data_IF_701370031649
#
_entry.id   IF_701370031649
#
_cell.length_a   1.000
_cell.length_b   1.000
_cell.length_c   1.000
_cell.angle_alpha   90.00
_cell.angle_beta   90.00
_cell.angle_gamma   90.00
#
_symmetry.space_group_name_H-M   'P 1'
#
loop_
_entity.id
_entity.type
_entity.pdbx_description
1 polymer ?
#
# COMPACT_ATOMS: atom_id res chain seq x y z
N UNK A 1 21.70 7.76 50.52
CA UNK A 1 22.13 8.70 49.74
C UNK A 1 22.37 8.95 47.78
N UNK A 2 23.28 7.74 47.27
CA UNK A 2 22.96 7.22 45.62
C UNK A 2 21.76 7.12 45.41
N UNK A 3 20.58 6.41 45.74
CA UNK A 3 18.91 6.55 45.43
C UNK A 3 18.48 8.19 45.50
N UNK A 4 19.23 9.12 46.11
CA UNK A 4 18.68 10.74 45.72
C UNK A 4 19.30 10.82 45.32
N UNK A 5 20.15 11.18 43.85
CA UNK A 5 21.31 11.86 43.06
C UNK A 5 20.32 11.20 42.10
N UNK A 6 19.95 9.94 41.56
CA UNK A 6 19.71 9.23 40.13
C UNK A 6 18.05 9.35 40.03
N UNK A 7 17.78 10.00 38.74
CA UNK A 7 16.72 10.27 38.55
C UNK A 7 15.96 8.73 38.00
N UNK A 8 14.82 8.57 38.09
CA UNK A 8 14.27 7.36 38.00
C UNK A 8 13.89 7.06 36.60
N UNK A 9 14.23 6.28 35.98
CA UNK A 9 13.94 6.65 34.16
C UNK A 9 12.62 5.31 34.13
N UNK A 10 11.76 5.25 33.39
CA UNK A 10 10.32 4.59 33.00
C UNK A 10 10.76 4.08 31.48
N UNK A 11 9.87 3.15 31.13
CA UNK A 11 9.92 2.58 29.79
C UNK A 11 8.01 2.28 29.58
N UNK A 12 8.00 3.02 28.28
CA UNK A 12 6.80 2.87 27.79
C UNK A 12 6.94 1.90 26.13
N UNK A 13 6.35 0.74 26.50
CA UNK A 13 6.23 -0.10 25.41
C UNK A 13 5.00 -0.37 24.73
N UNK A 14 5.34 -0.54 23.14
CA UNK A 14 4.57 -0.65 21.81
C UNK A 14 4.64 -1.90 21.25
N UNK A 15 4.16 -3.05 21.22
CA UNK A 15 3.72 -3.98 20.40
C UNK A 15 3.10 -4.07 19.54
N UNK A 16 3.26 -4.61 18.12
CA UNK A 16 2.40 -4.95 17.03
C UNK A 16 2.62 -6.23 16.18
N UNK A 17 2.29 -6.95 15.80
CA UNK A 17 2.12 -7.71 14.37
C UNK A 17 1.56 -7.51 12.94
N UNK A 18 2.02 -8.21 12.16
CA UNK A 18 1.64 -7.57 10.81
C UNK A 18 0.25 -7.55 11.09
N UNK A 19 -0.86 -7.10 10.16
CA UNK A 19 -1.93 -6.57 10.26
C UNK A 19 -2.57 -8.16 9.47
N UNK A 20 -4.61 -7.85 9.82
CA UNK A 20 -4.90 -8.50 8.83
C UNK A 20 -5.21 -8.31 7.06
N UNK A 21 -4.69 -9.22 6.88
CA UNK A 21 -5.14 -9.12 4.81
C UNK A 21 -6.91 -8.64 4.50
N UNK A 22 -7.57 -8.71 5.28
CA UNK A 22 -8.62 -8.18 4.89
C UNK A 22 -8.92 -6.44 5.12
N UNK A 23 -7.82 -5.84 6.15
CA UNK A 23 -7.43 -4.59 6.16
C UNK A 23 -6.85 -3.80 4.55
N UNK A 24 -6.76 -4.64 3.43
CA UNK A 24 -6.15 -4.18 2.44
C UNK A 24 -6.80 -4.84 1.35
N UNK A 25 -8.26 -5.39 1.38
CA UNK A 25 -8.91 -6.41 0.42
C UNK A 25 -9.33 -5.48 -0.80
N UNK A 26 -9.71 -3.84 -0.05
CA UNK A 26 -9.90 -2.94 -1.42
C UNK A 26 -8.74 -2.83 -2.41
N UNK A 27 -7.65 -2.49 -1.87
CA UNK A 27 -6.56 -1.63 -2.91
C UNK A 27 -6.20 -3.19 -3.46
N UNK A 28 -6.62 -4.51 -2.94
CA UNK A 28 -6.41 -6.21 -3.96
C UNK A 28 -7.19 -6.28 -4.31
N UNK A 29 -8.62 -5.36 -4.60
CA UNK A 29 -9.49 -6.02 -5.55
C UNK A 29 -8.94 -6.50 -7.20
N UNK A 30 -8.33 -5.43 -7.41
CA UNK A 30 -7.62 -6.05 -8.62
C UNK A 30 -6.21 -6.78 -8.51
N UNK A 31 -6.28 -7.87 -9.15
CA UNK A 31 -4.96 -8.87 -9.14
C UNK A 31 -3.39 -8.47 -9.96
N UNK A 32 -3.53 -7.06 -10.63
CA UNK A 32 -2.61 -6.69 -10.87
C UNK A 32 -1.90 -5.43 -10.28
N UNK A 33 -2.47 -5.43 -8.31
CA UNK A 33 -2.05 -4.67 -7.97
C UNK A 33 -2.07 -5.22 -6.18
N UNK A 34 -1.25 -5.50 -5.76
CA UNK A 34 -0.77 -6.52 -4.48
C UNK A 34 -0.42 -4.82 -3.12
N UNK A 35 -0.97 -4.97 -1.88
CA UNK A 35 -0.61 -4.77 -0.48
C UNK A 35 -0.37 -5.90 0.19
N UNK A 36 0.85 -6.42 0.49
CA UNK A 36 1.02 -7.37 1.24
C UNK A 36 0.67 -6.61 2.75
N UNK A 37 0.16 -7.13 3.93
CA UNK A 37 0.56 -7.47 5.18
C UNK A 37 1.77 -7.10 5.99
N UNK A 38 2.74 -7.55 5.52
CA UNK A 38 3.90 -7.40 5.36
C UNK A 38 4.74 -6.61 5.28
N UNK A 39 4.65 -6.06 4.18
CA UNK A 39 4.88 -4.57 3.11
C UNK A 39 4.35 -3.53 4.53
N UNK A 40 2.89 -3.47 4.36
CA UNK A 40 2.81 -2.50 5.37
C UNK A 40 3.86 -2.15 6.87
N UNK A 41 3.31 -3.16 7.42
CA UNK A 41 4.21 -3.68 8.83
C UNK A 41 5.37 -3.38 8.55
N UNK A 42 6.44 -3.86 7.42
CA UNK A 42 7.59 -3.58 7.49
C UNK A 42 7.93 -1.81 6.88
N UNK A 43 7.07 -1.43 6.26
CA UNK A 43 7.24 -0.17 5.88
C UNK A 43 6.91 1.08 6.86
N UNK A 44 5.97 0.75 7.99
CA UNK A 44 5.94 1.66 9.35
C UNK A 44 6.87 1.26 10.45
N UNK A 45 7.96 0.04 10.38
CA UNK A 45 8.65 -0.70 11.23
C UNK A 45 10.24 0.23 10.70
N UNK A 46 10.53 0.57 9.27
CA UNK A 46 11.46 1.13 9.07
C UNK A 46 11.61 2.74 9.16
N UNK A 47 10.31 3.21 8.83
CA UNK A 47 10.43 4.49 8.91
C UNK A 47 10.10 5.02 10.38
N UNK A 48 9.36 3.72 11.51
CA UNK A 48 9.77 4.43 12.91
C UNK A 48 11.19 4.22 13.28
N UNK A 49 12.52 3.53 12.88
CA UNK A 49 14.20 3.54 12.85
C UNK A 49 14.39 4.82 12.20
N UNK A 50 14.04 5.53 11.20
CA UNK A 50 14.53 6.84 10.78
C UNK A 50 14.14 7.59 11.78
N UNK A 51 15.30 8.26 12.07
CA UNK A 51 15.62 9.66 12.60
C UNK A 51 15.16 11.01 12.09
N UNK A 52 15.00 11.51 10.82
CA UNK A 52 14.35 12.07 9.84
C UNK A 52 12.76 11.88 9.96
N UNK A 53 12.00 10.89 10.43
CA UNK A 53 10.75 10.69 10.59
C UNK A 53 10.20 11.37 12.23
N UNK A 54 11.49 11.06 13.21
CA UNK A 54 10.96 11.49 14.29
C UNK A 54 11.62 13.00 14.34
N UNK A 55 12.57 13.55 13.68
CA UNK A 55 13.00 14.74 13.76
C UNK A 55 11.28 15.89 13.14
N UNK A 56 10.94 15.20 12.09
CA UNK A 56 9.53 15.97 11.61
C UNK A 56 8.68 15.77 11.98
N UNK A 57 8.15 14.52 13.20
CA UNK A 57 7.12 14.03 14.07
C UNK A 57 6.83 15.61 15.51
N UNK A 58 8.61 15.89 15.93
CA UNK A 58 8.81 16.70 16.93
C UNK A 58 8.38 17.90 16.53
N UNK A 59 9.14 18.39 15.19
CA UNK A 59 8.79 19.45 14.57
C UNK A 59 7.61 19.81 14.72
N UNK A 60 6.36 19.05 14.36
CA UNK A 60 5.47 19.48 14.23
C UNK A 60 4.47 19.29 15.55
N UNK A 61 4.70 18.55 16.16
CA UNK A 61 4.04 18.46 17.39
C UNK A 61 4.56 18.36 18.93
N UNK A 62 5.91 18.65 18.57
CA UNK A 62 7.15 18.70 19.97
C UNK A 62 6.23 19.76 20.80
N UNK A 63 5.58 20.93 20.88
CA UNK A 63 5.04 21.45 21.38
C UNK A 63 4.06 21.35 22.28
N UNK A 64 3.21 20.91 21.28
CA UNK A 64 1.46 19.63 22.19
C UNK A 64 2.28 19.08 23.04
N UNK A 65 3.26 18.05 23.07
CA UNK A 65 3.84 17.34 24.00
C UNK A 65 4.57 17.72 25.10
N UNK A 66 4.94 19.05 25.23
CA UNK A 66 5.76 19.68 26.12
C UNK A 66 7.03 19.06 26.31
N UNK A 67 7.57 18.86 25.24
CA UNK A 67 9.05 18.30 24.95
C UNK A 67 10.14 19.18 25.51
N UNK A 68 10.18 19.36 26.69
CA UNK A 68 11.83 20.35 27.44
C UNK A 68 12.62 19.28 27.26
N UNK A 69 13.76 19.13 26.28
CA UNK A 69 14.94 18.47 26.25
C UNK A 69 16.16 19.38 25.88
N UNK A 70 17.00 19.56 27.09
CA UNK A 70 18.56 20.07 27.08
C UNK A 70 19.43 18.71 26.12
N UNK A 71 19.28 18.18 26.00
CA UNK A 71 19.81 16.78 24.88
C UNK A 71 19.22 17.09 23.71
N UNK A 72 19.79 17.05 22.43
CA UNK A 72 19.93 17.01 20.77
C UNK A 72 18.62 15.83 20.88
N UNK A 73 17.61 15.95 19.31
CA UNK A 73 17.13 15.15 19.03
C UNK A 73 17.45 13.93 19.18
N UNK A 74 18.95 13.59 18.28
CA UNK A 74 19.71 12.65 17.47
C UNK A 74 19.53 11.85 18.69
N UNK A 75 20.69 12.32 19.81
CA UNK A 75 20.62 11.80 21.29
C UNK A 75 19.74 10.93 21.60
N UNK A 76 18.43 11.78 21.81
CA UNK A 76 17.24 10.96 22.23
C UNK A 76 16.99 10.08 21.47
N UNK A 77 16.80 9.98 20.37
CA UNK A 77 16.24 9.00 19.40
C UNK A 77 16.92 7.90 19.64
N UNK A 78 18.95 7.94 19.61
CA UNK A 78 19.40 6.96 19.75
C UNK A 78 19.67 6.23 20.76
N UNK A 79 19.68 6.80 22.21
CA UNK A 79 19.19 6.57 23.52
C UNK A 79 18.20 6.01 23.98
N UNK A 80 17.19 6.63 23.62
CA UNK A 80 15.73 6.21 24.01
C UNK A 80 14.73 5.31 23.81
N UNK A 81 15.04 5.38 22.08
CA UNK A 81 14.66 4.03 21.58
C UNK A 81 15.10 3.01 21.07
N UNK A 82 13.92 1.83 21.35
CA UNK A 82 14.46 0.28 21.01
C UNK A 82 13.70 -0.15 19.99
N UNK A 83 14.09 -0.34 18.66
CA UNK A 83 12.90 -0.63 18.04
C UNK A 83 13.42 -2.75 17.95
N UNK A 84 12.90 -3.44 17.79
CA UNK A 84 13.22 -5.13 17.56
C UNK A 84 11.95 -5.37 16.86
N UNK A 85 12.64 -6.83 16.05
CA UNK A 85 11.37 -7.77 15.67
C UNK A 85 10.81 -7.19 14.14
N UNK A 86 11.59 -6.38 13.45
CA UNK A 86 11.19 -6.18 11.74
C UNK A 86 11.35 -7.32 11.41
N UNK A 87 11.74 -8.61 11.64
CA UNK A 87 11.99 -9.41 11.12
C UNK A 87 11.68 -11.10 11.69
N UNK A 88 11.02 -11.75 10.52
CA UNK A 88 10.35 -13.00 11.23
C UNK A 88 11.71 -13.70 12.17
N UNK A 89 10.93 -14.57 13.26
CA UNK A 89 12.07 -15.17 14.43
C UNK A 89 12.09 -16.37 13.91
N UNK A 90 12.41 -17.51 13.88
CA UNK A 90 12.81 -18.55 14.27
C UNK A 90 11.65 -19.28 13.73
N UNK A 91 10.99 -19.04 14.60
CA UNK A 91 8.86 -19.65 14.20
C UNK A 91 8.49 -19.23 13.40
N UNK A 92 8.61 -18.10 12.48
CA UNK A 92 8.22 -17.34 11.38
C UNK A 92 7.10 -16.52 12.11
N UNK A 93 7.18 -16.28 12.99
CA UNK A 93 6.67 -14.80 13.65
C UNK A 93 7.04 -13.54 13.74
N UNK A 94 6.25 -12.96 13.17
CA UNK A 94 6.88 -11.20 13.10
C UNK A 94 5.97 -10.16 14.06
N UNK A 95 6.66 -9.76 15.05
CA UNK A 95 6.18 -9.21 16.72
C UNK A 95 7.20 -8.05 16.29
N UNK A 96 6.83 -6.60 16.12
CA UNK A 96 7.65 -5.91 16.82
C UNK A 96 7.61 -5.23 17.65
N UNK A 97 8.88 -4.77 18.64
CA UNK A 97 8.26 -4.01 20.02
C UNK A 97 9.22 -2.77 20.13
N UNK A 98 8.99 -1.91 20.61
CA UNK A 98 9.54 -0.40 20.17
C UNK A 98 9.28 -0.09 21.80
N UNK A 99 10.55 0.33 22.22
CA UNK A 99 10.54 0.74 23.71
C UNK A 99 11.05 2.07 23.76
N UNK A 100 10.71 3.01 24.65
CA UNK A 100 10.80 4.01 24.41
C UNK A 100 11.20 4.37 26.83
N UNK A 101 13.00 4.84 26.47
CA UNK A 101 12.81 5.52 27.79
C UNK A 101 12.83 6.98 27.91
N UNK A 102 12.27 6.84 29.25
CA UNK A 102 12.04 8.53 29.28
C UNK A 102 12.12 8.69 31.19
N UNK A 103 12.64 10.09 31.29
CA UNK A 103 12.81 10.54 33.06
C UNK A 103 11.39 10.45 33.34
N UNK A 104 11.51 10.90 34.65
CA UNK A 104 10.50 11.48 35.46
C UNK A 104 9.50 12.53 34.84
N UNK A 105 8.18 12.81 34.89
CA UNK A 105 7.90 14.47 34.50
C UNK A 105 7.31 14.30 33.25
N UNK A 106 8.13 13.59 32.45
CA UNK A 106 7.56 13.09 30.78
C UNK A 106 6.38 12.40 30.50
N UNK A 107 5.55 12.71 29.90
CA UNK A 107 4.36 11.55 29.15
C UNK A 107 4.64 10.95 27.79
N UNK A 108 5.87 10.16 27.94
CA UNK A 108 6.52 9.23 27.37
C UNK A 108 5.73 8.01 26.35
N UNK A 109 4.80 7.31 26.73
CA UNK A 109 3.54 6.79 26.49
C UNK A 109 3.02 7.49 25.25
N UNK A 110 2.69 8.80 25.87
CA UNK A 110 1.85 9.82 24.67
C UNK A 110 2.53 9.80 23.82
N UNK A 111 3.90 10.31 24.13
CA UNK A 111 5.02 10.86 23.04
C UNK A 111 4.98 9.20 22.03
N UNK A 112 5.30 8.11 22.66
CA UNK A 112 5.41 6.79 21.72
C UNK A 112 4.23 7.07 21.25
N UNK A 113 3.15 6.82 21.60
CA UNK A 113 2.01 6.55 20.92
C UNK A 113 1.41 7.21 19.73
N UNK A 114 2.06 8.59 19.91
CA UNK A 114 1.29 9.75 18.54
C UNK A 114 2.40 9.68 17.71
N UNK A 115 3.53 9.22 17.84
CA UNK A 115 4.85 9.16 17.00
C UNK A 115 4.19 7.96 16.08
N UNK A 116 3.93 6.77 16.97
CA UNK A 116 3.55 5.65 16.08
C UNK A 116 2.31 5.82 15.61
N UNK A 117 1.62 6.56 15.39
CA UNK A 117 -0.01 7.30 14.94
C UNK A 117 0.00 7.79 14.19
N UNK A 118 0.88 8.77 14.18
CA UNK A 118 1.58 9.57 12.94
C UNK A 118 2.19 8.77 11.56
N UNK A 119 2.99 8.34 12.42
CA UNK A 119 4.40 7.51 11.06
C UNK A 119 3.00 7.04 10.71
N UNK A 120 2.33 5.80 11.63
CA UNK A 120 1.00 4.98 10.51
C UNK A 120 0.02 5.60 10.13
N UNK A 121 -0.39 6.67 9.93
CA UNK A 121 -1.00 7.54 9.40
C UNK A 121 -0.41 8.07 7.56
N UNK A 122 1.16 8.37 7.86
CA UNK A 122 1.64 8.67 6.63
C UNK A 122 2.06 7.24 6.13
N UNK A 123 2.11 6.30 6.61
CA UNK A 123 2.73 5.06 5.62
C UNK A 123 1.04 4.66 5.05
N UNK A 124 0.35 4.63 5.88
CA UNK A 124 -1.71 4.49 5.21
C UNK A 124 -1.95 5.46 4.09
N UNK A 125 -1.45 6.34 4.28
CA UNK A 125 -1.56 8.18 2.99
C UNK A 125 -0.64 7.56 1.83
N UNK A 126 0.86 6.92 2.20
CA UNK A 126 1.59 6.68 1.07
C UNK A 126 1.06 5.28 0.32
N UNK A 127 0.60 4.30 0.64
CA UNK A 127 -0.23 3.39 0.68
C UNK A 127 -1.48 3.33 -0.65
N UNK A 128 -2.21 4.24 -0.02
CA UNK A 128 -3.29 4.95 -1.08
C UNK A 128 -2.95 5.86 -2.52
N UNK A 129 -1.96 6.93 -1.83
CA UNK A 129 -1.21 7.38 -3.03
C UNK A 129 -0.72 6.57 -4.21
N UNK A 130 0.06 5.38 -3.58
CA UNK A 130 0.60 4.59 -4.51
C UNK A 130 -0.32 3.36 -5.64
N UNK A 131 -1.68 3.06 -4.36
CA UNK A 131 -2.79 2.45 -5.38
C UNK A 131 -3.37 3.64 -6.27
N UNK A 132 -3.49 4.89 -5.86
CA UNK A 132 -4.51 5.90 -6.84
C UNK A 132 -3.28 5.90 -7.99
N UNK A 133 -2.14 6.26 -7.85
CA UNK A 133 -1.11 6.67 -9.09
C UNK A 133 -1.04 5.30 -10.07
N UNK A 134 -1.17 3.96 -8.83
CA UNK A 134 -1.51 3.04 -10.35
C UNK A 134 -2.51 2.97 -10.96
N UNK A 135 -3.55 2.80 -9.68
CA UNK A 135 -4.78 2.76 -11.27
C UNK A 135 -5.40 3.90 -11.74
N UNK A 136 -4.28 5.35 -11.73
CA UNK A 136 -4.93 6.80 -13.06
C UNK A 136 -3.55 5.79 -14.13
N UNK A 137 -2.74 4.93 -13.95
CA UNK A 137 -1.96 4.64 -14.94
C UNK A 137 -2.33 3.41 -15.67
N UNK A 138 -3.23 2.14 -15.29
CA UNK A 138 -3.99 1.50 -15.33
C UNK A 138 -5.48 1.87 -16.18
N UNK A 139 -5.85 3.68 -15.41
CA UNK A 139 -7.23 3.68 -16.77
C UNK A 139 -6.51 4.78 -17.85
N UNK A 140 -5.46 5.15 -17.75
CA UNK A 140 -5.08 5.69 -18.90
C UNK A 140 -4.53 4.99 -19.76
N UNK A 141 -3.91 3.75 -19.72
CA UNK A 141 -4.00 2.80 -20.68
C UNK A 141 -4.86 1.77 -21.26
N UNK A 142 -6.05 1.49 -20.46
CA UNK A 142 -7.70 1.10 -20.90
C UNK A 142 -7.94 2.37 -21.68
N UNK A 143 -7.83 3.12 -21.47
CA UNK A 143 -8.43 4.40 -22.53
C UNK A 143 -7.97 4.41 -23.97
N UNK A 144 -6.98 4.54 -24.15
CA UNK A 144 -5.51 4.62 -25.03
C UNK A 144 -6.18 3.15 -26.27
N UNK A 145 -6.05 1.98 -25.00
CA UNK A 145 -6.45 0.81 -25.75
C UNK A 145 -8.06 0.51 -26.49
N UNK A 146 -8.73 1.18 -26.04
CA UNK A 146 -10.08 1.46 -25.91
C UNK A 146 -10.55 2.27 -27.13
N UNK A 147 -9.48 3.94 -27.46
CA UNK A 147 -9.69 4.44 -28.24
C UNK A 147 -9.04 3.50 -29.60
N UNK A 148 -7.94 2.96 -29.37
CA UNK A 148 -7.60 2.09 -30.80
C UNK A 148 -7.85 1.22 -31.25
N UNK A 149 -9.21 0.67 -30.18
CA UNK A 149 -9.70 -0.37 -30.88
C UNK A 149 -10.88 0.28 -31.60
N UNK A 150 -11.39 1.42 -31.18
CA UNK A 150 -12.62 1.93 -31.82
C UNK A 150 -12.52 2.74 -33.20
N UNK A 151 -10.88 3.31 -33.14
CA UNK A 151 -10.17 3.77 -34.53
C UNK A 151 -10.06 2.50 -35.54
N UNK A 152 -9.28 1.57 -34.70
CA UNK A 152 -9.22 0.03 -35.64
C UNK A 152 -10.48 -0.43 -36.19
N UNK A 153 -11.78 -0.37 -35.76
CA UNK A 153 -13.48 -0.76 -36.15
C UNK A 153 -13.78 0.14 -37.27
N UNK A 154 -13.22 1.75 -36.77
CA UNK A 154 -13.75 2.51 -37.73
C UNK A 154 -13.41 2.64 -38.86
N UNK A 155 -11.75 2.35 -39.58
CA UNK A 155 -10.69 2.00 -40.24
C UNK A 155 -11.77 0.89 -41.44
N UNK A 156 -11.89 -0.15 -40.11
CA UNK A 156 -12.27 -1.33 -40.92
C UNK A 156 -13.65 -1.45 -41.49
N UNK A 157 -14.82 -0.44 -41.23
CA UNK A 157 -15.59 0.03 -41.49
C UNK A 157 -15.58 0.75 -42.29
N UNK A 158 -15.10 1.78 -42.89
CA UNK A 158 -14.58 2.39 -43.86
C UNK A 158 -14.35 1.92 -45.15
N UNK A 159 -13.66 0.67 -44.77
CA UNK A 159 -13.02 -0.23 -45.99
C UNK A 159 -14.06 -1.14 -46.23
N UNK A 160 -15.06 -1.65 -45.57
CA UNK A 160 -16.22 -2.21 -46.04
C UNK A 160 -17.36 -2.07 -46.63
N UNK A 161 -17.40 -0.23 -46.33
CA UNK A 161 -18.17 0.79 -47.33
C UNK A 161 -17.54 0.99 -48.36
N UNK A 162 -16.33 1.41 -48.67
CA UNK A 162 -15.15 1.32 -49.81
C UNK A 162 -16.09 0.24 -51.23
N UNK A 163 -15.40 -1.10 -49.97
CA UNK A 163 -15.45 -2.35 -51.03
C UNK A 163 -17.85 -2.37 -51.24
N UNK A 164 -18.22 -1.72 -50.82
CA UNK A 164 -19.73 -1.59 -50.98
C UNK A 164 -20.04 -1.42 -52.17
N UNK A 165 -19.63 0.47 -51.81
CA UNK A 165 -19.56 0.98 -53.09
C UNK A 165 -19.39 1.13 -54.10
N UNK A 166 -17.98 0.48 -54.29
CA UNK A 166 -17.05 -0.47 -55.54
C UNK A 166 -18.53 -1.46 -56.63
N UNK A 167 -18.69 -2.25 -55.60
CA UNK A 167 -19.79 -3.51 -56.24
C UNK A 167 -21.33 -2.76 -56.71
N UNK A 168 -22.10 -1.52 -56.04
CA UNK A 168 -22.72 -1.18 -56.14
C UNK A 168 -22.59 0.00 -57.48
N UNK A 169 -21.09 0.20 -57.78
CA UNK A 169 -20.98 1.11 -59.58
C UNK A 169 -21.08 -0.06 -60.39
N UNK A 170 -20.19 -1.29 -59.97
CA UNK A 170 -20.25 -2.53 -60.87
C UNK A 170 -21.70 -2.81 -61.33
N UNK A 171 -22.44 -3.29 -60.56
CA UNK A 171 -23.96 -3.48 -60.01
C UNK A 171 -24.71 -2.56 -61.35
N UNK A 172 -24.95 -1.18 -61.24
CA UNK A 172 -25.41 -0.33 -61.87
C UNK A 172 -24.74 -0.15 -63.07
N UNK A 173 -23.51 -0.53 -63.71
CA UNK A 173 -22.74 -0.61 -64.91
C UNK A 173 -23.24 -1.66 -65.61
N UNK A 174 -23.85 -2.65 -65.00
CA UNK A 174 -24.08 -3.99 -65.38
C UNK A 174 -25.57 -3.72 -65.28
N UNK A 175 -26.68 -2.91 -65.17
CA UNK A 175 -28.03 -3.10 -64.62
C UNK A 175 -28.67 -3.88 -63.89
N UNK A 176 -27.87 -5.06 -63.17
CA UNK A 176 -28.06 -5.42 -61.73
C UNK A 176 -28.90 -4.96 -60.65
N UNK A 177 -30.33 -4.77 -60.34
CA UNK A 177 -31.02 -4.21 -59.79
C UNK A 177 -31.22 -4.77 -58.35
N UNK A 178 -31.75 -6.31 -59.01
CA UNK A 178 -31.89 -7.13 -57.44
C UNK A 178 -31.13 -8.48 -57.72
N UNK A 179 -31.29 -9.00 -56.40
CA UNK A 179 -30.22 -10.18 -56.30
C UNK A 179 -30.35 -11.15 -57.53
N UNK A 180 -28.96 -11.37 -58.57
CA UNK A 180 -29.10 -12.00 -59.69
C UNK A 180 -27.77 -12.85 -59.56
N UNK A 181 -28.55 -14.32 -60.32
CA UNK A 181 -27.52 -15.27 -60.01
C UNK A 181 -26.57 -15.14 -61.26
N UNK A 182 -24.91 -16.10 -61.10
CA UNK A 182 -24.76 -15.66 -62.88
C UNK A 182 -25.60 -16.41 -64.12
N UNK A 183 -25.82 -17.64 -63.93
CA UNK A 183 -26.97 -18.34 -64.94
C UNK A 183 -27.95 -17.47 -65.12
N UNK A 184 -28.36 -15.97 -64.95
CA UNK A 184 -29.54 -15.61 -65.56
C UNK A 184 -28.89 -14.60 -65.76
N UNK A 185 -27.83 -13.83 -66.28
CA UNK A 185 -26.90 -13.00 -66.79
C UNK A 185 -26.93 -13.26 -68.50
N UNK A 186 -26.59 -14.71 -68.30
CA UNK A 186 -26.32 -15.68 -69.75
C UNK A 186 -27.21 -15.58 -70.68
N UNK A 187 -28.84 -15.52 -70.60
CA UNK A 187 -29.83 -14.95 -71.49
C UNK A 187 -29.90 -16.45 -72.64
N UNK A 188 -31.10 -17.07 -72.19
CA UNK A 188 -31.64 -18.28 -72.93
C UNK A 188 -30.70 -19.48 -74.20
N UNK A 189 -29.27 -18.68 -74.71
CA UNK A 189 -28.89 -19.42 -75.76
C UNK A 189 -27.53 -20.60 -75.39
N UNK A 190 -28.09 -21.80 -75.72
CA UNK A 190 -27.57 -22.72 -76.07
C UNK A 190 -26.40 -23.52 -74.83
N UNK A 191 -26.86 -24.36 -74.11
CA UNK A 191 -25.56 -25.85 -74.30
C UNK A 191 -24.20 -25.82 -73.63
N UNK A 192 -24.23 -25.00 -72.93
CA UNK A 192 -22.93 -25.11 -71.70
C UNK A 192 -23.34 -25.02 -70.51
N UNK A 193 -23.12 -25.95 -69.40
CA UNK A 193 -23.66 -26.16 -67.52
C UNK A 193 -22.40 -25.84 -67.53
N UNK A 194 -21.85 -24.43 -67.39
CA UNK A 194 -20.98 -24.33 -66.56
C UNK A 194 -21.48 -24.59 -64.93
N UNK A 195 -20.88 -25.47 -64.43
CA UNK A 195 -21.06 -25.90 -62.95
C UNK A 195 -20.19 -24.47 -62.02
N UNK A 196 -20.78 -23.81 -61.80
CA UNK A 196 -20.24 -22.73 -60.62
C UNK A 196 -20.27 -23.40 -59.43
N UNK A 197 -19.32 -23.90 -59.26
CA UNK A 197 -19.25 -25.20 -57.92
C UNK A 197 -18.44 -24.60 -56.67
N UNK A 198 -18.78 -22.96 -55.95
CA UNK A 198 -18.33 -22.10 -55.22
C UNK A 198 -19.59 -21.42 -54.96
N UNK A 199 -20.91 -21.31 -54.47
CA UNK A 199 -22.41 -19.92 -54.38
C UNK A 199 -21.37 -19.24 -52.96
N UNK A 200 -19.95 -19.62 -52.24
CA UNK A 200 -19.50 -18.95 -51.41
C UNK A 200 -18.66 -17.82 -51.57
N UNK A 201 -18.28 -17.72 -53.01
CA UNK A 201 -17.58 -16.96 -53.26
C UNK A 201 -17.58 -16.10 -54.43
N UNK A 202 -19.06 -15.42 -54.41
CA UNK A 202 -19.94 -14.69 -55.44
C UNK A 202 -19.45 -13.38 -55.28
N UNK A 203 -18.84 -12.42 -56.06
CA UNK A 203 -18.73 -11.17 -56.45
C UNK A 203 -19.82 -10.47 -55.48
N UNK A 204 -19.75 -9.03 -54.86
CA UNK A 204 -20.99 -8.43 -54.42
C UNK A 204 -21.93 -7.58 -55.27
N UNK A 205 -21.38 -7.39 -56.51
CA UNK A 205 -22.30 -6.68 -57.35
C UNK A 205 -23.33 -7.60 -57.55
N UNK A 206 -23.14 -9.22 -57.33
CA UNK A 206 -24.59 -10.13 -57.91
C UNK A 206 -25.73 -9.73 -57.02
N UNK A 207 -25.54 -8.83 -55.49
CA UNK A 207 -26.91 -8.91 -54.85
C UNK A 207 -27.25 -7.57 -55.24
N UNK A 208 -27.30 -7.00 -56.53
CA UNK A 208 -27.69 -5.94 -57.11
C UNK A 208 -27.49 -4.45 -56.51
N UNK A 209 -28.19 -3.89 -56.53
CA UNK A 209 -27.39 -2.21 -56.19
C UNK A 209 -28.57 -1.94 -55.03
N UNK A 210 -29.70 -2.01 -55.20
CA UNK A 210 -30.48 -1.89 -54.39
C UNK A 210 -30.42 -2.35 -52.62
N UNK A 211 -29.54 -3.91 -52.85
CA UNK A 211 -29.56 -4.21 -52.05
C UNK A 211 -28.09 -3.40 -51.02
N UNK A 212 -27.09 -3.46 -52.00
CA UNK A 212 -25.98 -3.12 -51.61
C UNK A 212 -26.39 -1.63 -51.17
N UNK A 213 -27.07 -0.81 -51.92
CA UNK A 213 -27.32 1.10 -51.31
C UNK A 213 -27.74 0.33 -49.59
N UNK A 214 -28.79 -0.47 -49.35
CA UNK A 214 -29.45 -0.52 -47.98
C UNK A 214 -28.11 -0.74 -46.95
N UNK A 215 -27.40 -1.88 -47.82
CA UNK A 215 -25.80 -2.54 -46.58
C UNK A 215 -25.10 -1.38 -46.71
N UNK A 216 -24.67 -0.82 -47.84
CA UNK A 216 -24.33 0.93 -47.33
C UNK A 216 -24.76 2.07 -46.27
N UNK A 217 -26.27 2.06 -46.73
CA UNK A 217 -26.70 2.96 -45.34
C UNK A 217 -26.37 2.43 -44.06
N UNK A 218 -26.75 1.00 -43.71
CA UNK A 218 -26.72 0.35 -42.68
C UNK A 218 -25.33 0.39 -42.03
N UNK A 219 -24.40 0.46 -42.72
CA UNK A 219 -22.90 0.49 -42.33
C UNK A 219 -22.68 2.10 -42.15
N UNK A 220 -23.26 2.73 -42.21
CA UNK A 220 -22.84 4.59 -42.45
C UNK A 220 -23.80 4.65 -41.05
N UNK A 221 -24.99 4.37 -40.67
CA UNK A 221 -25.85 4.14 -39.38
C UNK A 221 -24.87 3.91 -38.11
N UNK A 222 -24.18 2.78 -38.79
CA UNK A 222 -23.15 2.25 -37.32
C UNK A 222 -21.80 2.50 -37.36
N UNK A 223 -21.38 3.24 -38.27
CA UNK A 223 -20.24 4.22 -37.49
C UNK A 223 -21.17 5.57 -36.98
N UNK A 224 -21.90 6.07 -36.74
CA UNK A 224 -23.12 7.62 -36.37
C UNK A 224 -22.91 6.81 -34.48
N UNK A 225 -23.76 5.43 -34.84
CA UNK A 225 -24.00 5.22 -33.41
C UNK A 225 -22.93 4.66 -32.68
N UNK A 226 -22.13 4.58 -32.95
CA UNK A 226 -20.80 4.02 -32.27
C UNK A 226 -20.80 2.25 -32.45
N UNK A 227 -19.40 2.51 -32.49
CA UNK A 227 -18.52 1.36 -33.19
C UNK A 227 -18.38 -0.12 -31.21
N UNK A 228 -18.64 -0.78 -31.53
CA UNK A 228 -18.49 -1.76 -30.23
C UNK A 228 -18.17 -3.22 -31.01
N UNK A 229 -17.46 -4.04 -30.50
CA UNK A 229 -16.45 -5.61 -30.70
C UNK A 229 -16.73 -5.87 -28.78
N UNK A 230 -16.64 -6.95 -29.01
CA UNK A 230 -15.74 -7.46 -27.44
C UNK A 230 -14.90 -6.67 -26.72
N UNK A 231 -14.19 -6.51 -27.25
CA UNK A 231 -12.83 -5.88 -26.80
C UNK A 231 -13.57 -4.09 -26.31
N UNK A 232 -13.90 -3.81 -26.82
CA UNK A 232 -14.54 -2.35 -26.25
C UNK A 232 -15.29 -2.33 -25.43
N UNK A 233 -15.94 -3.29 -25.34
CA UNK A 233 -17.38 -3.61 -24.18
C UNK A 233 -16.63 -4.26 -22.68
N UNK A 234 -15.11 -4.84 -23.13
CA UNK A 234 -14.34 -5.62 -21.92
C UNK A 234 -13.61 -4.34 -21.52
N UNK A 235 -13.13 -4.03 -22.48
CA UNK A 235 -12.66 -2.52 -21.76
C UNK A 235 -13.16 -1.14 -20.68
N UNK A 236 -14.08 -1.10 -21.64
CA UNK A 236 -15.27 -0.13 -21.24
C UNK A 236 -15.94 -0.98 -19.28
N UNK A 237 -16.37 -1.87 -19.32
CA UNK A 237 -16.20 -2.42 -17.94
C UNK A 237 -15.66 -2.35 -16.63
N UNK A 238 -14.00 -2.51 -17.27
CA UNK A 238 -12.80 -2.36 -16.46
C UNK A 238 -12.55 -1.46 -16.35
N UNK A 239 -12.75 -0.18 -17.06
CA UNK A 239 -12.66 1.45 -16.58
C UNK A 239 -13.68 1.52 -16.07
N UNK A 240 -14.67 1.26 -16.05
CA UNK A 240 -16.03 1.10 -15.11
C UNK A 240 -15.88 0.43 -13.49
N UNK A 241 -15.39 -0.12 -13.52
CA UNK A 241 -15.29 -1.14 -12.39
C UNK A 241 -13.84 -0.48 -11.49
N UNK A 242 -13.09 -0.17 -12.06
CA UNK A 242 -11.88 0.92 -11.81
C UNK A 242 -12.17 1.87 -10.88
N UNK A 243 -13.25 2.54 -12.04
CA UNK A 243 -13.44 4.12 -11.09
C UNK A 243 -14.46 3.97 -10.58
N UNK A 244 -15.46 2.92 -10.32
CA UNK A 244 -16.48 2.94 -8.94
C UNK A 244 -15.38 2.10 -7.59
N UNK A 245 -14.21 1.31 -7.96
CA UNK A 245 -13.41 1.39 -6.65
C UNK A 245 -12.62 2.69 -6.22
N UNK A 246 -12.08 2.74 -7.13
CA UNK A 246 -11.70 4.51 -6.64
C UNK A 246 -12.76 5.69 -6.21
N UNK A 247 -13.63 5.54 -6.65
CA UNK A 247 -14.52 6.36 -5.71
C UNK A 247 -14.87 6.00 -4.62
N UNK A 248 -15.02 4.76 -4.08
CA UNK A 248 -14.98 3.79 -2.89
C UNK A 248 -14.23 4.25 -2.03
N UNK A 249 -13.13 4.03 -2.52
CA UNK A 249 -11.97 4.42 -1.25
C UNK A 249 -11.86 6.02 -0.94
N UNK A 250 -11.84 6.72 -2.31
CA UNK A 250 -11.55 8.20 -1.54
C UNK A 250 -13.12 8.71 -1.14
N UNK A 251 -14.13 8.20 -1.09
CA UNK A 251 -15.51 8.53 0.10
C UNK A 251 -15.15 7.70 1.30
N UNK A 252 -14.81 6.72 1.69
CA UNK A 252 -13.74 5.77 2.61
C UNK A 252 -12.82 6.61 3.20
N UNK A 253 -11.97 7.35 2.89
CA UNK A 253 -10.18 8.09 3.32
C UNK A 253 -11.48 9.88 3.66
N UNK A 254 -12.55 10.21 2.63
CA UNK A 254 -13.25 11.27 2.98
C UNK A 254 -13.67 11.35 4.48
N UNK A 255 -14.05 9.91 4.92
CA UNK A 255 -15.13 9.94 6.20
C UNK A 255 -14.15 9.72 7.23
N UNK A 256 -12.15 9.68 7.13
CA UNK A 256 -11.75 9.30 8.45
C UNK A 256 -10.94 10.46 8.65
N UNK A 257 -11.24 11.71 7.73
CA UNK A 257 -10.73 13.17 8.01
C UNK A 257 -11.27 13.49 9.84
N UNK A 258 -12.09 12.65 10.36
CA UNK A 258 -12.05 13.14 11.66
C UNK A 258 -12.00 11.22 12.40
N UNK A 259 -11.42 10.91 11.88
CA UNK A 259 -10.97 9.16 12.72
C UNK A 259 -10.49 9.56 13.64
N UNK A 260 -10.11 9.08 14.84
CA UNK A 260 -8.80 8.63 15.71
C UNK A 260 -7.46 8.19 15.38
N UNK A 261 -6.17 8.37 15.31
CA UNK A 261 -4.94 8.36 14.59
C UNK A 261 -4.71 6.56 14.69
N UNK A 262 -5.70 6.07 16.10
CA UNK A 262 -5.06 5.09 16.49
C UNK A 262 -5.92 3.89 15.84
N UNK A 263 -7.47 4.04 15.61
CA UNK A 263 -7.99 3.17 14.12
C UNK A 263 -7.32 3.14 13.21
N UNK A 264 -6.11 4.27 12.49
CA UNK A 264 -5.37 3.87 10.97
C UNK A 264 -3.78 3.06 11.79
N UNK A 265 -3.88 3.25 13.02
CA UNK A 265 -2.73 2.18 13.23
C UNK A 265 -2.99 0.92 13.04
N UNK A 266 -4.20 0.73 13.92
CA UNK A 266 -4.62 -0.85 13.49
C UNK A 266 -4.88 -1.48 12.28
N UNK A 267 -5.35 -0.06 11.18
CA UNK A 267 -5.24 -0.45 9.59
C UNK A 267 -4.26 -1.18 9.31
N UNK A 268 -2.66 -0.45 9.84
CA UNK A 268 -1.50 -0.52 9.37
C UNK A 268 -0.71 -1.68 9.75
N UNK A 269 -0.48 -2.05 11.35
CA UNK A 269 -0.62 -3.14 12.13
C UNK A 269 -1.62 -3.32 13.04
N UNK A 270 -1.37 -4.98 13.31
CA UNK A 270 -2.50 -5.74 14.35
C UNK A 270 -2.05 -5.12 15.41
N UNK A 271 -2.20 -4.53 16.06
CA UNK A 271 -1.29 -3.56 17.81
C UNK A 271 -2.20 -4.82 18.47
N UNK A 272 -0.66 -5.44 19.55
CA UNK A 272 -0.89 -6.38 20.15
C UNK A 272 -0.92 -5.70 21.86
N UNK A 273 0.05 -4.28 22.11
CA UNK A 273 0.03 -3.86 22.84
C UNK A 273 0.17 -2.18 22.62
N UNK A 274 -0.44 -1.55 23.25
CA UNK A 274 -0.35 0.56 23.37
C UNK A 274 0.48 0.37 24.38
N UNK A 275 1.55 1.77 24.18
CA UNK A 275 2.26 2.73 25.66
C UNK A 275 1.37 2.83 26.38
N UNK A 276 1.44 2.07 27.97
CA UNK A 276 1.22 2.35 28.73
C UNK A 276 2.09 3.06 30.08
N UNK A 277 1.68 4.13 30.64
CA UNK A 277 2.44 5.02 31.34
C UNK A 277 3.70 3.73 32.71
N UNK A 278 4.42 3.72 32.35
CA UNK A 278 5.36 3.03 33.34
C UNK A 278 4.98 2.78 34.90
N UNK A 279 4.49 1.64 35.21
CA UNK A 279 4.13 1.83 36.82
C UNK A 279 5.15 1.11 37.22
N UNK A 280 6.15 1.05 36.49
CA UNK A 280 7.44 0.82 37.23
C UNK A 280 9.07 1.12 36.96
N UNK A 281 9.32 1.61 37.65
CA UNK A 281 11.27 2.43 37.19
C UNK A 281 12.03 1.32 36.82
N UNK A 282 12.36 1.30 35.36
CA UNK A 282 13.56 0.38 34.96
C UNK A 282 14.97 0.11 35.59
N UNK A 283 15.47 1.93 36.13
CA UNK A 283 16.44 2.49 36.59
C UNK A 283 15.92 3.42 37.53
N UNK A 284 16.70 3.60 39.31
CA UNK A 284 17.30 2.42 39.67
C UNK A 284 17.03 1.21 40.22
N UNK A 285 17.32 0.21 39.90
CA UNK A 285 16.62 -0.94 40.74
C UNK A 285 16.77 -1.25 42.24
N UNK A 286 15.78 -0.75 42.88
CA UNK A 286 16.09 -0.48 44.57
C UNK A 286 16.49 -1.47 45.41
N UNK A 287 15.79 -2.65 45.01
CA UNK A 287 16.30 -4.08 45.66
C UNK A 287 17.74 -4.59 45.75
N UNK A 288 18.26 -4.17 44.30
CA UNK A 288 19.66 -4.71 43.65
C UNK A 288 20.69 -3.42 44.33
N UNK A 289 20.24 -2.19 44.69
CA UNK A 289 21.26 -1.38 45.32
C UNK A 289 21.08 -1.39 46.80
N UNK A 290 20.21 -1.85 47.43
CA UNK A 290 20.01 -2.63 48.68
C UNK A 290 20.84 -3.40 48.90
N UNK A 291 20.60 -4.50 48.12
CA UNK A 291 21.81 -6.00 48.35
C UNK A 291 23.03 -5.56 48.16
N UNK A 292 23.18 -4.90 47.01
CA UNK A 292 25.15 -4.40 47.06
C UNK A 292 25.58 -3.56 48.32
N UNK A 293 24.71 -2.53 48.50
CA UNK A 293 24.69 -1.47 50.07
C UNK A 293 25.26 -2.88 50.84
N UNK A 294 24.41 -3.81 51.44
CA UNK A 294 24.66 -4.95 52.52
C UNK A 294 26.07 -5.47 52.44
N UNK A 295 26.48 -6.06 51.00
CA UNK A 295 27.43 -6.78 50.45
C UNK A 295 29.00 -5.76 51.02
N UNK A 296 28.88 -4.46 50.80
CA UNK A 296 30.03 -3.69 50.69
C UNK A 296 30.21 -2.85 52.05
N UNK A 297 29.11 -3.05 52.84
CA UNK A 297 29.06 -2.82 54.04
C UNK A 297 29.71 -3.60 55.23
N UNK A 298 29.29 -5.29 54.53
CA UNK A 298 29.51 -5.88 55.05
C UNK A 298 31.29 -6.16 55.18
N UNK A 299 32.01 -6.21 54.14
CA UNK A 299 33.10 -6.20 53.59
C UNK A 299 33.56 -4.87 54.07
N UNK A 300 33.68 -3.90 54.25
CA UNK A 300 33.96 -2.50 55.14
C UNK A 300 34.40 -3.08 56.45
N UNK A 301 33.02 -2.98 57.04
CA UNK A 301 33.07 -3.72 58.54
C UNK A 301 33.89 -4.84 58.84
N UNK A 302 34.24 -5.99 58.21
CA UNK A 302 35.61 -7.06 57.72
C UNK A 302 36.66 -6.37 58.11
N UNK A 303 36.88 -6.02 57.04
CA UNK A 303 38.30 -4.46 57.02
C UNK A 303 38.38 -3.88 58.14
N UNK A 304 37.77 -2.48 58.81
CA UNK A 304 37.49 -2.48 60.19
C UNK A 304 38.17 -3.21 61.52
N UNK A 305 37.40 -4.64 60.96
CA UNK A 305 37.54 -5.09 62.40
C UNK A 305 39.10 -5.79 62.47
N UNK A 306 39.35 -6.34 61.26
CA UNK A 306 40.63 -6.69 60.81
C UNK A 306 41.70 -5.84 61.40
N UNK A 307 41.73 -4.30 60.79
CA UNK A 307 43.11 -3.54 60.95
C UNK A 307 42.62 -3.08 62.71
N UNK A 308 41.53 -2.91 63.09
CA UNK A 308 41.47 -2.97 64.60
C UNK A 308 41.97 -3.85 65.48
N UNK A 309 42.02 -4.61 65.04
CA UNK A 309 42.56 -6.30 66.01
C UNK A 309 44.56 -6.22 65.88
N UNK A 310 44.87 -5.94 64.41
CA UNK A 310 46.25 -5.79 64.24
C UNK A 310 46.47 -4.53 64.08
N UNK A 311 46.08 -3.55 64.94
CA UNK A 311 46.75 -2.21 65.86
C UNK A 311 46.88 -2.51 67.29
N UNK A 312 45.88 -3.27 68.05
CA UNK A 312 45.74 -3.80 69.03
C UNK A 312 46.90 -4.93 69.39
N UNK A 313 47.19 -5.61 68.20
CA UNK A 313 48.58 -6.44 68.18
C UNK A 313 49.72 -6.28 68.52
N UNK A 314 49.63 -5.09 67.61
CA UNK A 314 51.20 -3.82 67.06
C UNK A 314 51.57 -3.25 68.74
N UNK A 315 50.35 -2.57 69.15
CA UNK A 315 50.81 -1.77 70.42
C UNK A 315 51.00 -2.40 71.24
N UNK A 316 50.42 -4.22 71.92
CA UNK A 316 51.27 -5.27 72.91
C UNK A 316 52.60 -5.46 72.56
N UNK A 317 52.97 -5.84 71.00
CA UNK A 317 54.22 -5.87 70.87
C UNK A 317 55.42 -4.83 71.42
N UNK A 318 55.11 -3.13 70.84
CA UNK A 318 55.77 -2.41 71.72
C UNK A 318 56.15 -2.15 73.29
N UNK A 319 55.19 -2.74 73.66
CA UNK A 319 55.61 -2.83 75.64
C UNK A 319 55.95 -4.02 75.94
N UNK A 320 56.53 -4.61 75.27
CA UNK A 320 57.47 -6.12 75.49
C UNK A 320 58.72 -5.68 74.89
N UNK A 321 59.26 -4.96 74.37
CA UNK A 321 60.44 -4.37 74.22
C UNK A 321 61.09 -3.21 75.17
#
# INVERSE_FOLDING_TARGET
>A
MYLWLVTPVYEARFRAAPPAASNFAVFNHFNDFQISPEDAYRALGNRLTSFQNFEAFIEERGDELSFDSEESLIELFQNRFTIEGLVADRAGSMTMSIKYRYPEGENGDELLNSYIAETSSTVWSRLHARFAAYNQAQLMRLDINLNLEQAALRTEREEEIFEVERAITVARNLNIQTPTMPYQLDGEQRGSQIIYSNVGNLPKYFMGYETLESERDALISSLDKGLSNQNVRDNQQSIDARQQISDSISEDESSKNGLDDFIVTERVVDVIEYAFPGERTVSPNKPLILALSIVIGSIFGLVIALMSVSFKNMKRRDLQE
#
